data_IF_266392353290
#
_entry.id   IF_266392353290
#
_cell.length_a   1.000
_cell.length_b   1.000
_cell.length_c   1.000
_cell.angle_alpha   90.00
_cell.angle_beta   90.00
_cell.angle_gamma   90.00
#
_symmetry.space_group_name_H-M   'P 1'
#
loop_
_entity.id
_entity.type
_entity.pdbx_description
1 polymer ?
#
# COMPACT_ATOMS: atom_id res chain seq x y z
N UNK A 1 -1.74 21.34 -28.59
CA UNK A 1 -1.92 19.89 -28.39
C UNK A 1 -1.28 19.02 -27.44
N UNK A 2 -0.52 20.01 -26.85
CA UNK A 2 0.54 19.51 -25.52
C UNK A 2 -0.75 18.75 -24.19
N UNK A 3 -1.88 19.54 -24.25
CA UNK A 3 -3.23 18.99 -23.22
C UNK A 3 -3.62 18.23 -23.05
N UNK A 4 -4.33 17.57 -24.41
CA UNK A 4 -4.54 16.25 -24.49
C UNK A 4 -3.41 15.10 -23.84
N UNK A 5 -2.27 14.79 -24.31
CA UNK A 5 -1.74 13.76 -24.01
C UNK A 5 -1.13 13.57 -22.38
N UNK A 6 -0.69 15.33 -21.58
CA UNK A 6 -1.00 15.19 -20.49
C UNK A 6 -2.00 14.79 -19.68
N UNK A 7 -2.57 15.17 -20.22
CA UNK A 7 -4.24 14.58 -19.43
C UNK A 7 -4.51 12.85 -19.70
N UNK A 8 -4.10 12.22 -20.82
CA UNK A 8 -4.40 11.16 -20.85
C UNK A 8 -2.95 10.48 -20.08
N UNK A 9 -1.71 10.73 -20.15
CA UNK A 9 -0.55 10.38 -18.83
C UNK A 9 -1.16 10.33 -17.43
N UNK A 10 -1.76 11.60 -17.16
CA UNK A 10 -2.00 11.41 -15.60
C UNK A 10 -3.39 10.61 -15.20
N UNK A 11 -4.24 10.30 -16.11
CA UNK A 11 -5.52 9.52 -16.06
C UNK A 11 -4.99 7.95 -16.04
N UNK A 12 -3.72 7.67 -16.65
CA UNK A 12 -2.90 6.60 -16.59
C UNK A 12 -2.83 5.59 -17.69
N UNK A 13 -3.21 6.30 -18.88
CA UNK A 13 -3.16 5.63 -20.19
C UNK A 13 -2.23 4.98 -20.63
N UNK A 14 -0.49 5.47 -19.78
CA UNK A 14 0.56 5.37 -20.33
C UNK A 14 1.59 5.57 -19.07
N UNK A 15 2.85 5.03 -19.12
CA UNK A 15 3.59 5.14 -17.98
C UNK A 15 4.29 6.25 -18.05
N UNK A 16 4.09 6.90 -16.96
CA UNK A 16 5.44 8.30 -17.02
C UNK A 16 6.48 7.92 -17.05
N UNK A 17 7.01 8.99 -17.62
CA UNK A 17 9.09 8.34 -18.24
C UNK A 17 9.63 8.59 -16.85
N UNK A 18 9.81 9.09 -15.96
CA UNK A 18 10.45 9.04 -14.62
C UNK A 18 10.13 7.36 -14.49
N UNK A 19 9.02 6.96 -13.85
CA UNK A 19 8.54 5.91 -13.44
C UNK A 19 9.30 4.72 -14.63
N UNK A 20 8.86 4.96 -16.07
CA UNK A 20 9.71 3.90 -16.79
C UNK A 20 10.74 3.52 -16.73
N UNK A 21 12.22 4.76 -16.67
CA UNK A 21 13.73 4.90 -16.32
C UNK A 21 14.02 4.26 -15.33
N UNK A 22 12.58 4.19 -14.23
CA UNK A 22 12.93 3.85 -12.88
C UNK A 22 12.98 2.51 -13.30
N UNK A 23 12.27 1.62 -13.76
CA UNK A 23 11.78 0.39 -13.71
C UNK A 23 13.04 -0.01 -15.14
N UNK A 24 13.30 0.61 -15.58
CA UNK A 24 14.30 0.37 -16.73
C UNK A 24 15.76 0.05 -16.42
N UNK A 25 16.36 0.95 -14.95
CA UNK A 25 16.72 1.18 -14.44
C UNK A 25 17.80 -0.24 -13.83
N UNK A 26 16.48 -0.78 -13.17
CA UNK A 26 16.32 -2.03 -12.11
C UNK A 26 16.72 -3.91 -12.86
N UNK A 27 16.52 -3.51 -14.01
CA UNK A 27 16.66 -4.57 -15.09
C UNK A 27 18.11 -5.27 -14.45
N UNK A 28 19.13 -4.98 -14.97
CA UNK A 28 20.40 -4.93 -15.20
C UNK A 28 21.17 -5.45 -13.40
N UNK A 29 20.85 -4.93 -12.30
CA UNK A 29 20.81 -5.50 -11.42
C UNK A 29 20.46 -6.36 -10.90
N UNK A 30 18.75 -6.49 -11.07
CA UNK A 30 18.07 -7.55 -10.83
C UNK A 30 18.33 -8.89 -11.89
N UNK A 31 18.96 -8.75 -12.82
CA UNK A 31 19.13 -9.98 -13.12
C UNK A 31 20.45 -10.57 -13.32
N UNK A 32 21.73 -9.48 -12.72
CA UNK A 32 22.77 -10.32 -12.45
C UNK A 32 22.60 -10.70 -11.08
N UNK A 33 22.16 -10.24 -9.74
CA UNK A 33 21.63 -10.98 -8.79
C UNK A 33 20.32 -11.94 -8.72
N UNK A 34 19.95 -12.43 -9.93
CA UNK A 34 19.12 -13.40 -10.38
C UNK A 34 20.30 -14.90 -10.35
N UNK A 35 20.70 -14.45 -11.18
CA UNK A 35 21.88 -15.45 -12.23
C UNK A 35 23.03 -15.67 -10.87
N UNK A 36 23.55 -14.65 -9.97
CA UNK A 36 24.00 -15.00 -8.40
C UNK A 36 23.23 -16.52 -7.77
N UNK A 37 21.56 -16.38 -7.25
CA UNK A 37 20.42 -16.89 -6.48
C UNK A 37 20.10 -17.72 -7.16
N UNK A 38 20.64 -19.33 -8.20
CA UNK A 38 19.48 -20.02 -8.89
C UNK A 38 18.82 -20.76 -7.97
N UNK A 39 19.58 -20.83 -6.59
CA UNK A 39 18.17 -21.66 -5.56
C UNK A 39 17.23 -21.18 -5.23
N UNK A 40 17.16 -19.75 -5.36
CA UNK A 40 16.05 -19.25 -5.10
C UNK A 40 15.19 -19.37 -5.98
N UNK A 41 14.83 -19.53 -7.45
CA UNK A 41 14.11 -20.01 -8.13
C UNK A 41 13.46 -21.28 -7.54
N UNK A 42 14.12 -22.42 -7.40
CA UNK A 42 13.87 -23.38 -7.12
C UNK A 42 13.12 -23.22 -5.60
N UNK A 43 13.26 -23.16 -4.61
CA UNK A 43 12.76 -22.30 -3.79
C UNK A 43 11.20 -21.99 -3.72
N UNK A 44 11.01 -21.48 -5.12
CA UNK A 44 9.30 -20.96 -5.20
C UNK A 44 9.00 -22.34 -5.68
N UNK A 45 9.12 -23.33 -6.20
CA UNK A 45 8.44 -24.15 -6.66
C UNK A 45 7.50 -25.12 -5.81
N UNK A 46 7.55 -25.52 -4.70
CA UNK A 46 6.51 -25.72 -4.37
C UNK A 46 5.89 -24.48 -4.03
N UNK A 47 5.81 -23.36 -3.48
CA UNK A 47 4.39 -22.37 -3.32
C UNK A 47 3.64 -22.61 -4.60
N UNK A 48 4.90 -22.48 -6.18
CA UNK A 48 3.12 -22.63 -7.03
C UNK A 48 2.55 -23.40 -7.08
N UNK A 49 2.98 -24.98 -7.06
CA UNK A 49 2.11 -25.93 -6.58
C UNK A 49 1.18 -26.25 -5.76
N UNK A 50 1.42 -25.76 -4.72
CA UNK A 50 0.61 -25.25 -3.87
C UNK A 50 -0.46 -24.22 -4.06
N UNK A 51 -0.34 -23.29 -5.18
CA UNK A 51 -1.59 -22.85 -5.60
C UNK A 51 -2.23 -23.27 -6.75
N UNK A 52 -1.72 -24.08 -7.78
CA UNK A 52 -2.37 -24.87 -8.55
C UNK A 52 -3.10 -25.86 -8.41
N UNK A 53 -2.47 -26.25 -6.79
CA UNK A 53 -3.30 -27.92 -6.36
C UNK A 53 -4.90 -27.48 -5.80
N UNK A 54 -4.59 -25.52 -5.23
CA UNK A 54 -6.07 -25.08 -5.21
C UNK A 54 -6.78 -24.89 -5.83
N UNK A 55 -6.35 -25.26 -7.22
CA UNK A 55 -7.18 -24.11 -8.59
C UNK A 55 -6.98 -22.85 -8.69
N UNK A 56 -5.82 -22.55 -8.20
CA UNK A 56 -5.70 -20.31 -8.19
C UNK A 56 -4.20 -20.20 -9.23
N UNK A 57 -4.40 -19.30 -9.17
CA UNK A 57 -3.02 -18.62 -10.63
C UNK A 57 -2.04 -18.43 -9.82
N UNK A 58 -0.71 -18.78 -10.49
CA UNK A 58 0.75 -19.08 -9.48
C UNK A 58 0.94 -17.90 -8.57
N UNK A 59 0.58 -16.56 -8.84
CA UNK A 59 0.80 -14.86 -7.73
C UNK A 59 -0.67 -14.78 -7.22
N UNK A 60 -1.42 -15.67 -6.81
CA UNK A 60 -2.88 -15.52 -6.45
C UNK A 60 -2.43 -15.68 -4.45
N UNK A 61 -2.78 -14.98 -3.87
CA UNK A 61 -3.10 -15.34 -2.28
C UNK A 61 -3.59 -16.52 -2.11
N UNK A 62 -3.35 -17.23 -1.01
CA UNK A 62 -3.84 -18.41 -0.28
C UNK A 62 -4.95 -18.82 0.21
N UNK A 63 -5.38 -17.37 0.69
CA UNK A 63 -6.08 -17.83 2.31
C UNK A 63 -7.76 -17.34 1.49
N UNK A 64 -8.68 -17.94 1.87
CA UNK A 64 -10.16 -17.24 1.43
C UNK A 64 -10.42 -15.94 2.21
N UNK A 65 -10.64 -15.16 1.46
CA UNK A 65 -11.33 -13.92 2.00
C UNK A 65 -12.62 -13.45 2.23
N UNK A 66 -13.17 -14.10 2.00
CA UNK A 66 -14.88 -13.72 1.98
C UNK A 66 -15.11 -13.11 3.07
N UNK A 67 -14.41 -13.62 4.37
CA UNK A 67 -14.93 -13.58 5.64
C UNK A 67 -14.68 -11.82 5.70
N UNK A 68 -13.94 -10.99 4.70
CA UNK A 68 -13.65 -9.64 4.85
C UNK A 68 -14.33 -8.87 3.99
N UNK A 69 -15.30 -9.13 3.84
CA UNK A 69 -16.52 -8.59 2.63
C UNK A 69 -16.66 -7.81 3.11
N UNK A 70 -16.67 -6.36 2.94
CA UNK A 70 -16.83 -5.09 3.37
C UNK A 70 -18.66 -4.52 3.14
N UNK A 71 -18.64 -5.64 1.74
CA UNK A 71 -20.18 -5.55 1.24
C UNK A 71 -21.31 -5.74 2.30
N UNK A 72 -20.64 -6.67 3.00
CA UNK A 72 -21.55 -6.97 4.04
C UNK A 72 -22.27 -5.84 5.38
N UNK A 73 -21.14 -4.65 5.69
CA UNK A 73 -22.02 -3.98 6.51
C UNK A 73 -22.61 -2.83 5.90
N UNK A 74 -23.13 -3.10 4.47
CA UNK A 74 -23.69 -1.91 3.65
C UNK A 74 -25.32 -2.51 3.40
N UNK A 75 -26.57 -1.73 3.81
CA UNK A 75 -27.73 -1.98 3.83
C UNK A 75 -28.19 -1.86 2.92
N UNK A 76 -29.49 -1.80 2.14
CA UNK A 76 -30.24 -1.63 0.98
C UNK A 76 -30.47 0.24 1.00
N UNK A 77 -30.21 0.88 2.28
CA UNK A 77 -30.82 2.39 2.22
C UNK A 77 -29.57 2.70 2.07
N UNK A 78 -28.00 2.04 2.27
CA UNK A 78 -26.75 2.59 1.47
C UNK A 78 -27.31 2.88 0.13
N UNK A 79 -27.40 1.90 -0.03
CA UNK A 79 -27.38 2.34 -2.11
C UNK A 79 -28.83 3.12 -2.27
N UNK A 80 -29.46 4.01 -1.74
CA UNK A 80 -30.66 4.66 -2.29
C UNK A 80 -29.78 5.82 -2.33
N UNK A 81 -30.29 6.88 -3.33
CA UNK A 81 -29.55 8.33 -3.84
C UNK A 81 -27.86 8.36 -3.48
N UNK A 82 -27.70 7.27 -3.90
CA UNK A 82 -25.91 7.50 -4.35
C UNK A 82 -24.84 8.50 -4.57
N UNK A 83 -24.13 9.17 -4.08
CA UNK A 83 -23.60 10.34 -4.49
C UNK A 83 -23.24 10.29 -6.03
N UNK A 84 -23.41 11.57 -6.67
CA UNK A 84 -23.13 11.36 -8.30
C UNK A 84 -21.49 11.24 -8.52
N UNK A 85 -21.45 10.39 -9.80
CA UNK A 85 -20.38 10.42 -10.22
C UNK A 85 -19.97 11.72 -11.05
N UNK A 86 -18.59 11.83 -10.54
CA UNK A 86 -18.19 13.09 -11.10
C UNK A 86 -17.07 12.38 -12.10
N UNK A 87 -16.78 13.61 -13.22
CA UNK A 87 -15.74 13.01 -14.45
C UNK A 87 -14.59 14.64 -14.07
N UNK A 88 -14.57 15.29 -13.80
CA UNK A 88 -13.69 16.54 -13.12
C UNK A 88 -12.30 15.46 -12.52
N UNK A 89 -11.01 16.20 -13.02
CA UNK A 89 -9.95 15.88 -12.73
C UNK A 89 -9.90 15.47 -11.11
N UNK A 90 -8.74 14.68 -10.66
CA UNK A 90 -9.13 14.20 -9.72
C UNK A 90 -10.11 13.72 -8.50
N UNK A 91 -11.35 13.40 -9.31
CA UNK A 91 -12.69 13.14 -8.88
C UNK A 91 -13.41 12.11 -9.69
N UNK A 92 -12.80 12.12 -11.04
CA UNK A 92 -13.19 10.85 -11.81
C UNK A 92 -12.65 8.93 -11.62
N UNK A 93 -13.55 8.36 -11.89
CA UNK A 93 -12.87 7.14 -11.84
C UNK A 93 -11.44 6.70 -12.48
N UNK A 94 -10.65 6.63 -12.35
CA UNK A 94 -9.57 5.74 -12.84
C UNK A 94 -9.07 4.48 -12.54
N UNK A 95 -8.08 4.01 -13.19
CA UNK A 95 -7.57 2.36 -13.35
C UNK A 95 -7.26 1.65 -11.49
N UNK A 96 -7.79 0.98 -11.21
CA UNK A 96 -7.28 0.50 -9.64
C UNK A 96 -8.29 1.37 -8.64
N UNK A 97 -9.04 2.70 -9.22
CA UNK A 97 -9.54 3.34 -8.24
C UNK A 97 -11.32 3.98 -8.66
N UNK A 98 -12.09 2.68 -8.34
CA UNK A 98 -13.06 2.58 -8.95
C UNK A 98 -14.32 3.21 -8.24
N UNK A 99 -14.24 4.49 -8.07
CA UNK A 99 -14.87 5.74 -7.45
C UNK A 99 -16.47 5.67 -8.10
N UNK A 100 -16.32 5.03 -8.96
CA UNK A 100 -18.47 4.94 -9.56
C UNK A 100 -18.67 3.56 -9.01
N UNK A 101 -17.97 2.60 -8.55
CA UNK A 101 -18.31 1.65 -7.94
C UNK A 101 -20.02 1.93 -7.19
N UNK A 102 -21.09 1.50 -7.11
CA UNK A 102 -21.89 1.31 -6.37
C UNK A 102 -21.21 1.03 -4.52
N UNK A 103 -20.89 -0.03 -4.53
CA UNK A 103 -20.24 -0.49 -3.10
C UNK A 103 -19.52 0.76 -2.86
N UNK A 104 -18.69 1.51 -3.81
CA UNK A 104 -17.61 2.44 -3.19
C UNK A 104 -18.72 3.74 -2.79
N UNK A 105 -19.19 3.83 -3.62
CA UNK A 105 -20.14 5.35 -3.64
C UNK A 105 -21.12 5.37 -2.06
N UNK A 106 -21.88 3.62 -1.85
CA UNK A 106 -22.36 3.36 -0.41
C UNK A 106 -21.46 3.37 0.32
N UNK A 107 -20.43 3.22 0.91
CA UNK A 107 -19.45 3.06 1.85
C UNK A 107 -19.06 4.55 2.02
N UNK A 108 -18.92 5.54 0.93
CA UNK A 108 -18.21 7.25 1.01
C UNK A 108 -19.59 7.57 1.68
N UNK A 109 -21.17 7.38 1.30
CA UNK A 109 -22.02 7.62 2.01
C UNK A 109 -22.59 7.38 3.26
N UNK A 110 -21.87 6.74 3.36
CA UNK A 110 -22.30 5.27 5.09
C UNK A 110 -21.20 6.34 6.07
N UNK A 111 -19.68 6.80 5.41
CA UNK A 111 -18.83 7.52 6.49
C UNK A 111 -19.21 9.16 6.20
N UNK A 112 -20.51 9.57 5.84
CA UNK A 112 -20.61 10.88 6.04
C UNK A 112 -20.69 11.78 5.19
N UNK A 113 -20.47 11.43 3.61
CA UNK A 113 -20.33 11.99 2.27
C UNK A 113 -21.55 12.91 2.06
N UNK A 114 -21.30 14.28 2.22
CA UNK A 114 -22.41 15.10 1.76
C UNK A 114 -23.60 15.42 3.16
N UNK A 115 -23.18 15.39 4.16
CA UNK A 115 -23.63 15.13 5.91
C UNK A 115 -22.49 15.91 6.43
N UNK A 116 -20.82 15.42 6.25
CA UNK A 116 -20.24 15.71 7.10
C UNK A 116 -19.05 16.93 6.77
N UNK A 117 -18.57 17.95 6.97
CA UNK A 117 -17.57 18.26 6.75
C UNK A 117 -16.29 17.95 5.73
N UNK A 118 -15.38 18.26 4.79
CA UNK A 118 -14.97 17.89 4.40
C UNK A 118 -13.31 16.95 5.11
N UNK A 119 -13.15 17.85 5.83
CA UNK A 119 -12.33 17.37 6.94
C UNK A 119 -12.73 15.76 8.07
N UNK A 120 -13.93 15.94 8.31
CA UNK A 120 -14.46 15.09 9.19
C UNK A 120 -14.48 13.90 8.14
N UNK A 121 -15.30 13.81 7.39
CA UNK A 121 -15.65 12.54 6.56
C UNK A 121 -13.82 12.36 5.59
N UNK A 122 -13.01 13.05 5.61
CA UNK A 122 -11.84 12.45 5.06
C UNK A 122 -10.92 11.78 6.39
N UNK A 123 -11.39 12.22 6.98
CA UNK A 123 -10.86 10.90 8.55
C UNK A 123 -11.43 10.11 8.80
N UNK A 124 -12.87 10.30 8.58
CA UNK A 124 -13.35 8.93 8.29
C UNK A 124 -13.22 8.02 7.78
N UNK A 125 -12.85 8.54 6.38
CA UNK A 125 -12.56 7.41 5.33
C UNK A 125 -11.45 7.20 5.51
N UNK A 126 -10.17 7.64 6.08
CA UNK A 126 -8.99 7.71 6.39
C UNK A 126 -9.31 5.96 7.39
N UNK A 127 -9.49 6.90 8.11
CA UNK A 127 -9.53 5.53 9.72
C UNK A 127 -10.15 4.71 9.11
N UNK A 128 -11.58 4.52 8.55
CA UNK A 128 -12.18 3.08 8.13
C UNK A 128 -11.17 2.43 7.02
N UNK A 129 -10.65 3.18 5.98
CA UNK A 129 -9.55 1.83 5.18
C UNK A 129 -8.51 1.62 5.79
N UNK A 130 -7.58 2.65 7.23
CA UNK A 130 -6.78 2.04 8.54
C UNK A 130 -7.05 0.71 9.06
N UNK A 131 -8.46 0.71 9.63
CA UNK A 131 -8.88 -0.04 10.61
C UNK A 131 -9.64 -1.38 9.97
N UNK A 132 -10.36 -1.51 9.08
CA UNK A 132 -11.13 -2.41 8.25
C UNK A 132 -10.34 -3.05 7.35
N UNK A 133 -8.93 -2.43 6.70
CA UNK A 133 -8.49 -3.07 5.58
C UNK A 133 -6.82 -3.50 5.80
N UNK A 134 -6.11 -4.69 5.92
CA UNK A 134 -5.07 -4.93 6.24
C UNK A 134 -3.80 -4.81 5.02
N UNK A 135 -2.69 -4.89 5.21
CA UNK A 135 -1.77 -4.99 4.64
C UNK A 135 -1.49 -6.57 4.35
N UNK A 136 -1.82 -6.92 3.13
CA UNK A 136 -1.39 -8.26 2.64
C UNK A 136 -0.52 -8.20 1.31
N UNK A 137 0.69 -8.92 1.47
CA UNK A 137 1.32 -8.86 0.07
C UNK A 137 0.96 -9.59 -0.65
N UNK A 138 0.01 -9.08 -1.81
CA UNK A 138 -0.77 -9.98 -3.03
C UNK A 138 -0.68 -8.46 -4.35
N UNK A 139 -0.24 -9.21 -5.41
CA UNK A 139 -0.90 -8.55 -6.83
C UNK A 139 -1.51 -7.47 -6.39
N UNK A 140 -1.59 -5.88 -6.90
CA UNK A 140 -2.46 -5.30 -6.77
C UNK A 140 -3.37 -5.79 -7.79
N UNK A 141 -5.00 -5.25 -7.05
CA UNK A 141 -6.26 -5.69 -7.39
C UNK A 141 -7.60 -4.63 -7.52
N UNK A 142 -7.01 -3.60 -7.23
CA UNK A 142 -7.63 -2.31 -7.32
C UNK A 142 -9.01 -2.08 -5.75
N UNK A 143 -9.07 -0.85 -5.93
CA UNK A 143 -10.52 -0.43 -5.03
C UNK A 143 -11.22 -1.06 -4.76
N UNK A 144 -12.16 -1.66 -5.54
CA UNK A 144 -13.38 -2.32 -5.36
C UNK A 144 -13.27 -3.61 -5.02
N UNK A 145 -11.82 -4.01 -5.36
CA UNK A 145 -11.66 -5.57 -4.88
C UNK A 145 -11.00 -5.66 -3.61
N UNK A 146 -10.11 -4.61 -3.01
CA UNK A 146 -9.70 -4.56 -1.92
C UNK A 146 -10.72 -4.37 -1.00
N UNK A 147 -12.28 -3.53 -0.95
CA UNK A 147 -12.90 -3.60 -0.20
C UNK A 147 -13.57 -4.69 -0.11
N UNK A 148 -14.03 -5.56 -1.19
CA UNK A 148 -14.53 -6.96 -0.77
C UNK A 148 -13.25 -7.72 -0.24
N UNK A 149 -12.21 -7.78 0.38
CA UNK A 149 -11.29 -8.80 0.80
C UNK A 149 -10.55 -8.44 2.06
N UNK A 150 -9.96 -9.08 2.29
CA UNK A 150 -8.79 -8.55 3.86
C UNK A 150 -8.25 -7.39 3.82
N UNK A 151 -7.67 -6.82 2.07
CA UNK A 151 -7.16 -6.21 2.25
C UNK A 151 -5.77 -5.86 0.95
N UNK A 152 -5.01 -5.48 0.89
CA UNK A 152 -3.90 -5.15 -0.50
C UNK A 152 -2.29 -4.83 0.09
N UNK A 153 -2.05 -4.71 -1.04
CA UNK A 153 -0.88 -3.98 -0.57
C UNK A 153 -0.55 -2.45 -0.81
N UNK A 154 0.26 -1.72 -0.07
CA UNK A 154 0.09 0.05 -0.03
C UNK A 154 -0.65 -0.06 -1.14
N UNK A 155 -0.43 0.63 -1.91
CA UNK A 155 -0.86 0.70 -2.98
C UNK A 155 -2.47 0.68 -3.48
N UNK A 156 -2.52 -0.66 -2.92
CA UNK A 156 -4.30 -0.80 -3.03
C UNK A 156 -5.53 -0.34 -2.26
N UNK A 157 -4.41 0.16 -0.97
CA UNK A 157 -5.54 0.80 0.38
C UNK A 157 -5.10 2.42 -0.18
N UNK A 158 -4.00 2.87 -0.66
CA UNK A 158 -4.36 4.13 -1.44
C UNK A 158 -5.25 4.36 -2.54
N UNK A 159 -5.41 3.69 -3.44
CA UNK A 159 -6.23 3.48 -4.31
C UNK A 159 -7.54 3.38 -3.60
N UNK A 160 -8.35 2.78 -2.35
CA UNK A 160 -9.47 2.65 -1.63
C UNK A 160 -9.76 3.95 -1.14
N UNK A 161 -8.88 4.41 -0.41
CA UNK A 161 -8.64 5.49 0.27
C UNK A 161 -9.44 6.49 -0.93
N UNK A 162 -8.49 6.97 -2.27
CA UNK A 162 -8.61 7.64 -3.12
C UNK A 162 -10.16 7.69 -3.84
N UNK A 163 -10.85 6.23 -3.74
CA UNK A 163 -11.82 5.57 -4.17
C UNK A 163 -13.00 6.47 -3.22
N UNK A 164 -12.82 6.38 -2.05
CA UNK A 164 -14.54 6.29 -1.09
C UNK A 164 -13.91 8.51 -1.38
N UNK A 165 -12.86 8.56 -0.92
CA UNK A 165 -12.98 9.91 -0.60
C UNK A 165 -13.33 10.64 -2.67
N UNK A 166 -12.86 10.85 -3.51
CA UNK A 166 -13.64 10.82 -4.87
C UNK A 166 -14.83 10.66 -4.93
N UNK A 167 -15.49 9.14 -4.49
CA UNK A 167 -16.68 9.29 -4.11
C UNK A 167 -17.96 10.01 -3.38
N UNK A 168 -16.81 10.71 -2.20
CA UNK A 168 -17.56 11.40 -1.21
C UNK A 168 -17.37 13.08 -1.90
N UNK A 169 -16.92 13.14 -3.16
CA UNK A 169 -16.84 14.28 -3.55
C UNK A 169 -15.32 15.39 -3.27
N UNK A 170 -14.48 14.80 -2.69
CA UNK A 170 -13.10 15.15 -2.27
C UNK A 170 -12.14 14.68 -3.26
N UNK A 171 -11.40 15.82 -4.06
CA UNK A 171 -10.16 15.44 -4.70
C UNK A 171 -9.08 14.81 -4.75
N UNK A 172 -8.91 13.37 -4.97
CA UNK A 172 -7.76 12.78 -4.66
C UNK A 172 -6.62 12.57 -5.51
N UNK A 173 -5.77 12.40 -5.15
CA UNK A 173 -4.51 12.01 -5.79
C UNK A 173 -3.47 11.38 -5.70
N UNK A 174 -2.60 10.61 -6.32
CA UNK A 174 -1.38 9.48 -5.63
C UNK A 174 0.22 10.10 -6.00
N UNK A 175 0.73 10.35 -4.37
CA UNK A 175 2.04 10.59 -4.41
C UNK A 175 3.01 9.81 -4.41
N UNK A 176 4.05 9.27 -5.27
CA UNK A 176 4.66 8.10 -5.24
C UNK A 176 6.30 8.89 -5.34
N UNK A 177 7.24 8.24 -4.12
CA UNK A 177 8.45 8.96 -3.51
C UNK A 177 9.69 7.99 -3.17
N UNK A 178 10.78 8.49 -3.64
CA UNK A 178 11.64 7.27 -2.74
C UNK A 178 12.03 7.70 -1.54
N UNK A 179 11.96 6.39 -0.45
CA UNK A 179 11.72 6.01 0.78
C UNK A 179 12.71 5.01 1.07
N UNK A 180 13.25 5.18 2.50
CA UNK A 180 13.83 3.98 2.96
C UNK A 180 13.19 3.66 4.58
N UNK A 181 13.06 2.39 4.57
CA UNK A 181 12.58 1.39 5.53
C UNK A 181 13.17 1.91 6.99
N UNK A 182 12.39 2.27 8.50
CA UNK A 182 13.11 1.77 9.28
C UNK A 182 13.29 0.94 9.63
N UNK A 183 14.74 0.31 10.78
CA UNK A 183 14.64 -0.55 11.32
C UNK A 183 13.78 -1.64 11.71
N UNK A 184 12.53 -1.89 12.21
CA UNK A 184 11.84 -2.53 12.40
C UNK A 184 11.47 -3.02 10.47
N UNK A 185 10.96 -2.37 9.63
CA UNK A 185 10.32 -2.85 8.58
C UNK A 185 11.76 -3.54 7.22
N UNK A 186 12.57 -2.57 7.50
CA UNK A 186 14.01 -3.49 6.96
C UNK A 186 14.31 -5.07 7.65
N UNK A 187 14.45 -5.61 8.28
CA UNK A 187 14.28 -6.30 9.18
C UNK A 187 13.24 -7.46 8.89
N UNK A 188 12.12 -7.21 8.16
CA UNK A 188 10.51 -7.59 7.85
C UNK A 188 10.51 -8.00 6.17
N UNK A 189 10.95 -6.77 5.55
CA UNK A 189 10.38 -6.67 3.78
C UNK A 189 12.14 -6.88 3.41
N UNK A 190 13.64 -6.75 3.97
CA UNK A 190 14.37 -7.19 2.97
C UNK A 190 15.73 -7.81 3.58
N UNK A 191 16.02 -8.27 5.07
CA UNK A 191 16.95 -9.11 5.35
C UNK A 191 16.25 -10.72 4.91
N UNK A 192 14.89 -11.10 5.37
CA UNK A 192 14.51 -12.24 5.09
C UNK A 192 14.90 -12.84 3.60
N UNK A 193 15.11 -12.10 2.11
CA UNK A 193 15.08 -12.39 0.97
C UNK A 193 16.30 -11.87 0.17
N UNK A 194 17.17 -12.67 -0.14
CA UNK A 194 18.75 -12.15 -0.38
C UNK A 194 18.51 -11.33 -1.53
N UNK A 195 17.75 -11.98 -2.93
CA UNK A 195 17.33 -11.05 -3.95
C UNK A 195 16.72 -9.38 -3.80
N UNK A 196 15.84 -9.39 -2.86
CA UNK A 196 15.24 -8.49 -2.13
C UNK A 196 16.45 -7.50 -1.40
N UNK A 197 17.30 -8.34 -0.71
CA UNK A 197 18.60 -7.78 0.19
C UNK A 197 19.40 -7.10 -0.54
N UNK A 198 19.83 -7.72 -1.86
CA UNK A 198 21.35 -7.11 -2.24
C UNK A 198 20.62 -6.37 -3.50
N UNK A 199 19.13 -6.22 -4.00
CA UNK A 199 18.62 -5.35 -4.92
C UNK A 199 18.54 -4.07 -3.85
N UNK A 200 17.77 -3.89 -2.37
CA UNK A 200 17.66 -2.79 -1.81
C UNK A 200 19.28 -2.06 -1.55
N UNK A 201 20.09 -3.09 -1.48
CA UNK A 201 21.81 -2.97 -0.93
C UNK A 201 22.33 -2.20 -2.43
N UNK A 202 22.40 -2.31 -3.49
CA UNK A 202 22.40 -1.96 -4.95
C UNK A 202 22.16 -0.36 -4.82
N UNK A 203 20.79 -0.54 -4.83
CA UNK A 203 19.93 0.92 -5.37
C UNK A 203 19.81 1.86 -4.17
N UNK A 204 20.00 1.30 -2.62
CA UNK A 204 20.06 2.21 -1.58
C UNK A 204 18.56 2.55 -1.18
N UNK A 205 17.56 2.46 -1.47
CA UNK A 205 16.26 3.27 -1.34
C UNK A 205 15.15 1.94 -1.77
N UNK A 206 13.76 2.23 -2.00
CA UNK A 206 12.91 1.71 -2.77
C UNK A 206 12.43 2.44 -3.81
N UNK A 207 12.66 2.95 -5.15
CA UNK A 207 12.08 3.74 -5.54
C UNK A 207 10.45 3.86 -6.52
N UNK A 208 9.82 5.19 -5.85
CA UNK A 208 8.62 5.26 -6.21
C UNK A 208 7.35 3.45 -6.24
N UNK A 209 8.01 2.54 -5.16
CA UNK A 209 7.18 1.25 -5.26
C UNK A 209 6.36 1.24 -3.75
N UNK A 210 5.89 2.69 -3.04
CA UNK A 210 5.61 2.87 -2.18
C UNK A 210 4.71 4.75 -2.43
N UNK A 211 3.52 5.03 -2.00
CA UNK A 211 3.67 6.93 -1.83
C UNK A 211 2.05 6.90 -0.45
N UNK A 212 1.40 7.88 -1.08
CA UNK A 212 0.06 8.24 -0.47
C UNK A 212 -0.70 8.61 -1.10
N UNK A 213 -1.99 8.79 -0.72
CA UNK A 213 -3.04 9.56 -1.83
C UNK A 213 -2.99 10.90 -0.60
N UNK A 214 -3.21 11.84 -1.55
CA UNK A 214 -2.76 12.90 -1.45
C UNK A 214 -4.45 13.20 -1.35
N UNK A 215 -5.09 14.05 -0.15
CA UNK A 215 -6.51 14.48 -0.62
C UNK A 215 -6.68 15.89 -0.25
N UNK A 216 -7.86 16.52 -1.27
CA UNK A 216 -8.07 17.85 -1.46
C UNK A 216 -8.94 18.39 -0.03
N UNK A 217 -8.15 18.84 0.96
CA UNK A 217 -9.52 19.56 2.08
C UNK A 217 -9.24 20.66 2.69
N UNK A 218 -9.93 21.42 2.58
CA UNK A 218 -10.30 23.12 3.05
C UNK A 218 -8.72 24.04 2.66
N UNK A 219 -8.63 23.45 0.98
CA UNK A 219 -8.14 24.37 0.40
C UNK A 219 -6.11 23.87 -0.09
N UNK A 220 -5.85 22.94 0.65
CA UNK A 220 -4.57 22.38 1.30
C UNK A 220 -4.77 20.54 0.56
N UNK A 221 -3.20 20.26 0.25
CA UNK A 221 -3.65 18.83 -0.21
C UNK A 221 -2.38 18.16 1.18
N UNK A 222 -4.01 17.60 1.76
CA UNK A 222 -3.37 16.49 3.17
C UNK A 222 -2.93 15.13 2.81
N UNK A 223 -1.71 15.02 3.27
CA UNK A 223 -0.80 13.34 2.90
C UNK A 223 -1.78 11.87 3.70
N UNK A 224 -2.01 11.30 3.13
CA UNK A 224 -2.69 9.96 3.50
C UNK A 224 -2.46 8.75 3.08
N UNK A 225 -1.32 7.77 4.36
CA UNK A 225 -1.14 6.47 4.45
C UNK A 225 -1.90 5.55 5.28
N UNK A 226 -2.94 4.69 4.81
CA UNK A 226 -3.37 3.92 5.70
C UNK A 226 -3.08 2.48 5.64
N UNK A 227 -1.88 2.21 5.31
CA UNK A 227 -1.27 0.98 4.97
C UNK A 227 -1.07 -0.04 6.25
N UNK A 228 -1.14 0.33 7.18
CA UNK A 228 -0.71 0.22 8.59
C UNK A 228 -1.65 0.13 9.61
N UNK A 229 -2.62 -1.08 9.81
CA UNK A 229 -3.82 -0.93 10.93
C UNK A 229 -2.80 -0.77 12.12
N UNK A 230 -4.18 0.19 13.06
CA UNK A 230 -3.16 0.35 14.86
C UNK A 230 -2.71 -1.17 14.98
N UNK A 231 -3.26 -2.24 14.95
CA UNK A 231 -2.89 -3.41 15.55
C UNK A 231 -1.28 -3.79 14.75
N UNK A 232 -1.26 -4.10 13.37
CA UNK A 232 0.24 -3.81 12.74
C UNK A 232 0.95 -2.99 13.17
N UNK A 233 0.44 -1.62 12.96
CA UNK A 233 1.65 -0.38 14.16
C UNK A 233 2.12 -0.71 15.56
N UNK A 234 0.88 -1.33 16.28
CA UNK A 234 1.48 -1.88 17.22
C UNK A 234 2.02 -2.75 18.05
N UNK A 235 1.96 -4.08 16.89
CA UNK A 235 3.23 -5.12 16.88
C UNK A 235 4.60 -5.07 16.76
N UNK A 236 4.59 -3.97 15.43
CA UNK A 236 5.79 -3.19 14.80
C UNK A 236 6.60 -2.27 15.98
N UNK A 237 5.82 -1.99 17.10
CA UNK A 237 6.30 -1.33 18.62
C UNK A 237 5.90 0.64 17.70
N UNK A 238 5.06 1.43 16.74
CA UNK A 238 5.49 1.80 16.00
C UNK A 238 4.13 2.78 16.28
N UNK A 239 4.55 4.07 16.59
CA UNK A 239 2.98 5.32 16.29
C UNK A 239 2.17 4.90 15.46
N UNK A 240 0.52 5.07 15.60
CA UNK A 240 0.18 4.84 14.36
C UNK A 240 0.03 6.47 14.24
N UNK A 241 -0.67 5.60 12.76
CA UNK A 241 -0.52 7.03 12.00
C UNK A 241 -2.04 7.45 11.66
N UNK A 242 -2.46 9.28 11.62
CA UNK A 242 -3.26 10.17 11.32
C UNK A 242 -3.38 10.22 10.19
N UNK A 243 -4.24 10.51 9.53
CA UNK A 243 -4.24 11.45 8.46
C UNK A 243 -3.58 13.05 8.39
N UNK A 244 -2.69 13.30 7.34
CA UNK A 244 -1.90 14.07 7.39
C UNK A 244 -0.42 13.87 8.69
N UNK A 245 -0.55 12.85 9.25
CA UNK A 245 0.82 12.58 9.53
C UNK A 245 2.11 11.89 8.68
N UNK A 246 2.99 12.35 8.72
CA UNK A 246 4.40 11.13 8.56
C UNK A 246 4.66 9.55 9.38
N UNK A 247 4.06 8.46 8.39
CA UNK A 247 4.49 7.61 9.08
C UNK A 247 5.73 7.36 9.56
N UNK A 248 5.34 6.58 11.11
CA UNK A 248 7.64 6.34 11.73
C UNK A 248 7.87 5.06 11.20
N UNK A 249 7.32 4.31 10.30
CA UNK A 249 7.82 3.24 9.45
C UNK A 249 8.81 3.42 8.28
N UNK A 250 8.57 4.34 7.77
CA UNK A 250 9.79 4.90 6.40
C UNK A 250 10.41 6.43 7.00
N UNK A 251 10.84 6.38 5.85
CA UNK A 251 11.86 8.11 6.02
C UNK A 251 11.68 8.39 4.36
N UNK A 252 11.65 9.42 4.14
CA UNK A 252 11.54 9.83 2.52
C UNK A 252 12.64 10.61 2.25
N UNK A 253 13.12 10.01 1.05
CA UNK A 253 14.43 10.87 1.01
C UNK A 253 13.92 11.56 -0.29
N UNK A 254 14.66 13.25 0.34
CA UNK A 254 14.40 14.45 -0.06
C UNK A 254 15.51 14.35 -1.45
N UNK A 255 14.83 15.16 -2.60
CA UNK A 255 16.13 15.54 -3.34
C UNK A 255 15.48 14.29 -4.48
N UNK A 256 14.20 13.23 -4.44
CA UNK A 256 14.16 12.08 -5.32
C UNK A 256 13.07 12.42 -6.24
N UNK A 257 12.55 13.24 -7.40
CA UNK A 257 11.73 14.11 -7.78
C UNK A 257 9.96 12.61 -7.23
N UNK A 258 9.32 13.50 -6.33
CA UNK A 258 7.87 12.91 -6.56
C UNK A 258 7.23 13.14 -6.97
N UNK A 259 6.58 11.65 -7.76
CA UNK A 259 5.49 11.51 -9.02
C UNK A 259 4.38 11.98 -8.02
N UNK A 260 3.45 12.74 -8.92
CA UNK A 260 1.94 13.05 -8.84
C UNK A 260 1.19 12.55 -10.03
N UNK A 261 0.22 11.90 -9.76
CA UNK A 261 -0.79 11.49 -11.07
C UNK A 261 -2.08 11.28 -10.46
N UNK A 262 -3.24 11.04 -11.49
CA UNK A 262 -4.84 11.05 -11.05
C UNK A 262 -4.77 8.75 -10.94
N UNK A 263 -4.19 8.65 -12.05
CA UNK A 263 -4.51 7.03 -12.02
C UNK A 263 -3.48 5.95 -12.61
N UNK A 264 -3.46 5.31 -12.29
CA UNK A 264 -2.01 4.12 -12.16
C UNK A 264 -1.79 3.62 -13.50
N UNK A 265 -0.61 3.52 -14.52
CA UNK A 265 -0.69 3.87 -15.59
C UNK A 265 -1.22 2.32 -15.56
N UNK A 266 -1.06 1.88 -17.72
CA UNK A 266 -1.80 0.48 -18.15
C UNK A 266 -0.38 -0.18 -17.91
N UNK A 267 -0.90 -1.67 -17.67
CA UNK A 267 -0.09 -2.44 -17.39
C UNK A 267 1.14 -2.16 -16.21
N UNK A 268 0.65 -1.17 -15.12
CA UNK A 268 1.38 -0.93 -14.38
C UNK A 268 1.30 -2.59 -12.78
N UNK A 269 0.03 -2.72 -12.64
CA UNK A 269 -0.21 -4.48 -11.49
C UNK A 269 0.60 -5.81 -13.13
N UNK A 270 0.64 -5.70 -14.09
CA UNK A 270 0.72 -6.90 -14.74
C UNK A 270 3.19 -6.73 -14.98
N UNK A 271 3.12 -5.19 -14.77
CA UNK A 271 4.65 -5.35 -15.18
C UNK A 271 5.44 -5.71 -13.62
N UNK A 272 4.55 -5.94 -12.31
CA UNK A 272 4.87 -6.44 -11.44
C UNK A 272 5.15 -8.05 -10.69
N UNK A 273 4.18 -8.55 -11.64
CA UNK A 273 3.94 -10.02 -11.89
C UNK A 273 5.06 -11.11 -11.95
N UNK A 274 5.97 -10.84 -12.85
CA UNK A 274 7.22 -11.53 -12.71
C UNK A 274 8.11 -11.13 -11.80
N UNK A 275 8.15 -10.09 -10.66
CA UNK A 275 8.69 -10.44 -9.78
C UNK A 275 8.57 -10.61 -8.82
N UNK A 276 6.66 -10.90 -8.42
CA UNK A 276 6.44 -11.39 -7.59
C UNK A 276 6.04 -13.02 -7.60
N UNK A 277 6.39 -13.22 -8.73
CA UNK A 277 6.75 -15.06 -9.15
C UNK A 277 8.06 -15.59 -8.22
N UNK A 278 9.32 -14.55 -8.78
CA UNK A 278 10.97 -14.75 -8.43
C UNK A 278 10.83 -14.38 -6.87
N UNK A 279 9.39 -13.96 -5.71
CA UNK A 279 10.03 -13.96 -4.45
C UNK A 279 8.66 -14.23 -3.53
N UNK A 280 8.07 -15.66 -4.34
CA UNK A 280 6.54 -15.88 -4.02
C UNK A 280 6.49 -16.50 -2.49
N UNK A 281 7.71 -17.26 -2.50
CA UNK A 281 8.27 -17.70 -1.19
C UNK A 281 7.88 -16.60 -0.09
N UNK A 282 8.71 -15.70 -0.12
CA UNK A 282 8.85 -14.91 0.75
C UNK A 282 7.75 -14.20 1.10
N UNK A 283 6.92 -13.93 -0.39
CA UNK A 283 5.07 -12.99 0.12
C UNK A 283 4.28 -14.23 1.17
N UNK A 284 4.56 -15.24 1.12
CA UNK A 284 4.06 -16.37 1.71
C UNK A 284 4.59 -16.22 3.31
N UNK A 285 6.13 -16.06 3.82
CA UNK A 285 6.33 -15.93 4.86
C UNK A 285 6.14 -14.75 5.06
N UNK A 286 6.36 -13.81 4.26
CA UNK A 286 5.57 -12.33 4.86
C UNK A 286 4.26 -12.10 5.43
N UNK A 287 3.30 -12.53 4.67
CA UNK A 287 1.93 -12.71 4.87
C UNK A 287 1.73 -13.21 6.46
N UNK A 288 2.59 -14.41 6.89
CA UNK A 288 2.17 -15.45 7.89
C UNK A 288 2.72 -14.28 9.24
N UNK A 289 4.17 -14.05 8.98
CA UNK A 289 4.98 -13.15 9.84
C UNK A 289 3.91 -11.80 9.91
N UNK A 290 3.29 -11.03 9.23
CA UNK A 290 2.51 -9.82 9.56
C UNK A 290 1.29 -10.41 9.87
N UNK A 291 0.55 -11.51 10.21
CA UNK A 291 -0.47 -11.75 10.41
C UNK A 291 -0.11 -12.08 11.93
N UNK A 292 1.16 -12.84 12.19
CA UNK A 292 1.63 -12.63 13.90
C UNK A 292 1.72 -11.72 14.69
N UNK A 293 2.87 -10.79 13.25
CA UNK A 293 2.95 -9.53 14.36
C UNK A 293 1.51 -8.79 14.81
N UNK A 294 0.39 -8.19 13.87
CA UNK A 294 -0.85 -8.21 14.08
C UNK A 294 -1.43 -8.39 15.46
N UNK A 295 -1.52 -9.92 15.59
CA UNK A 295 -1.82 -10.56 16.51
C UNK A 295 -1.41 -10.02 17.53
N UNK A 296 -0.30 -9.79 17.94
CA UNK A 296 1.02 -9.30 18.98
C UNK A 296 0.36 -8.32 19.59
N UNK A 297 0.09 -7.11 18.02
CA UNK A 297 -0.32 -5.94 18.62
C UNK A 297 -2.23 -5.48 18.94
N UNK A 298 -2.38 -6.34 18.24
CA UNK A 298 -3.97 -6.68 18.95
C UNK A 298 -3.87 -6.82 20.54
N UNK A 299 -3.43 -8.21 20.96
CA UNK A 299 -2.91 -8.32 22.59
C UNK A 299 -2.39 -7.13 23.12
N UNK A 300 -1.51 -6.32 22.49
CA UNK A 300 -0.86 -4.96 23.24
C UNK A 300 -2.22 -4.21 23.19
N UNK A 301 -3.08 -4.00 21.85
CA UNK A 301 -4.26 -2.85 22.22
C UNK A 301 -5.50 -3.30 23.09
N UNK A 302 -5.41 -4.63 23.47
CA UNK A 302 -6.52 -5.12 24.46
C UNK A 302 -6.42 -4.53 25.75
N UNK A 303 -4.96 -3.96 26.05
CA UNK A 303 -4.32 -3.58 27.57
C UNK A 303 -4.58 -2.40 27.69
N UNK A 304 -4.54 -1.28 26.58
CA UNK A 304 -4.64 -0.06 26.46
C UNK A 304 -5.70 0.48 25.57
N UNK A 305 -6.48 1.66 25.46
CA UNK A 305 -6.56 2.15 24.39
C UNK A 305 -5.73 3.04 23.08
N UNK A 306 -6.23 3.15 21.80
CA UNK A 306 -5.41 3.20 20.51
C UNK A 306 -4.54 5.09 21.07
N UNK A 307 -5.63 5.87 21.64
CA UNK A 307 -5.20 7.10 21.91
C UNK A 307 -4.24 7.17 23.22
N UNK A 308 -3.93 6.02 24.64
CA UNK A 308 -3.21 6.09 24.98
C UNK A 308 -1.59 5.38 24.89
N UNK A 309 -1.95 4.22 24.06
CA UNK A 309 -0.64 3.69 23.12
C UNK A 309 -0.03 5.04 22.16
N UNK A 310 -0.57 5.30 21.66
CA UNK A 310 0.06 6.40 20.40
C UNK A 310 0.37 7.37 21.26
N UNK A 311 -0.10 8.07 22.01
CA UNK A 311 0.21 9.24 23.20
C UNK A 311 1.41 8.46 23.82
N UNK A 312 1.70 7.42 24.63
CA UNK A 312 2.97 6.59 24.90
C UNK A 312 3.96 6.74 23.56
N UNK A 313 3.53 5.86 22.48
CA UNK A 313 4.89 5.94 21.65
C UNK A 313 5.05 7.12 20.90
N UNK A 314 4.34 8.31 20.72
CA UNK A 314 4.84 9.25 20.03
C UNK A 314 5.80 10.28 20.94
N UNK A 315 5.86 9.83 21.95
CA UNK A 315 6.90 10.79 23.37
C UNK A 315 8.14 10.10 23.48
N UNK A 316 8.12 8.36 22.87
CA UNK A 316 9.00 7.65 23.22
C UNK A 316 9.75 6.91 21.98
N UNK A 317 9.06 7.48 20.83
CA UNK A 317 9.72 6.71 19.86
C UNK A 317 10.64 7.77 18.98
N UNK A 318 12.03 7.47 18.71
CA UNK A 318 13.18 7.43 17.81
C UNK A 318 13.13 6.86 16.45
N UNK A 319 12.80 7.70 15.56
CA UNK A 319 13.11 6.79 14.08
C UNK A 319 14.13 6.46 13.90
N UNK A 320 14.55 5.59 13.99
CA UNK A 320 16.06 4.57 13.69
C UNK A 320 15.97 4.04 12.13
N UNK A 321 17.23 4.52 11.30
CA UNK A 321 17.59 4.28 9.90
C UNK A 321 18.33 2.91 10.08
N UNK A 322 18.45 2.01 9.58
CA UNK A 322 19.78 1.73 9.75
C UNK A 322 20.80 1.74 8.10
N UNK A 323 22.06 2.50 9.33
CA UNK A 323 22.88 2.82 8.48
C UNK A 323 23.63 2.26 7.69
N UNK A 324 24.34 2.30 6.87
CA UNK A 324 24.85 1.27 5.43
C UNK A 324 26.06 0.84 6.22
N UNK A 325 26.69 0.65 7.11
CA UNK A 325 27.60 0.36 7.98
C UNK A 325 26.89 -0.85 9.01
N UNK A 326 25.93 -0.60 9.62
CA UNK A 326 25.15 -1.36 10.28
C UNK A 326 24.56 -2.50 9.57
N UNK A 327 24.08 -1.94 7.97
CA UNK A 327 23.91 -2.96 7.15
C UNK A 327 24.45 -4.05 6.79
N UNK A 328 26.10 -3.32 6.93
CA UNK A 328 27.49 -4.36 6.60
C UNK A 328 28.04 -5.07 7.71
N UNK A 329 27.22 -4.95 9.26
CA UNK A 329 28.51 -5.22 10.13
C UNK A 329 27.08 -6.63 10.61
N UNK A 330 26.02 -6.56 10.33
CA UNK A 330 25.18 -7.22 10.43
C UNK A 330 24.96 -8.69 9.22
N UNK A 331 25.92 -8.43 8.53
CA UNK A 331 26.57 -9.45 7.35
C UNK A 331 27.62 -10.43 8.49
N UNK A 332 28.11 -10.02 9.15
CA UNK A 332 29.18 -10.84 10.15
C UNK A 332 28.88 -11.60 11.05
N UNK A 333 27.56 -11.06 11.76
CA UNK A 333 26.93 -11.82 12.97
C UNK A 333 26.27 -13.20 12.31
N UNK A 334 25.67 -13.09 11.04
CA UNK A 334 24.90 -14.45 10.71
C UNK A 334 25.10 -14.96 9.32
N UNK A 335 26.66 -15.05 8.95
CA UNK A 335 27.38 -16.09 8.50
C UNK A 335 28.19 -16.80 9.30
#
# INVERSE_FOLDING_TARGET
MPGKISEEIDKGFFIPWPMLRNFISTIGPLSYIIAKHPGVLKDNIPHYYTRLKKSRVPWAHLTNEKNYDSTKILTKDDYKSLPAVRNEKYLRPTRLCECDAPEIRAIAKKLGAGELSDIEFANAAYKWVMEEKKFVAKPMIGALQVFKTKGGVCLDQLSLLAAIARAGGIPARYRLYGLTFTEPLYNIFVVPNPIVNETFEMLGFVESLHGEAELYVDGEWIAGDPTFSPELSAGLGLPITYLGEEPGWRVRIKGKGDIRFEGFPALFRHLMIPTLMIVLKTIDELNVQIDEIRKKGKEILEKTTIEEYNKKKKKTFKLKIPSVSEVKAFRKRNK
#
